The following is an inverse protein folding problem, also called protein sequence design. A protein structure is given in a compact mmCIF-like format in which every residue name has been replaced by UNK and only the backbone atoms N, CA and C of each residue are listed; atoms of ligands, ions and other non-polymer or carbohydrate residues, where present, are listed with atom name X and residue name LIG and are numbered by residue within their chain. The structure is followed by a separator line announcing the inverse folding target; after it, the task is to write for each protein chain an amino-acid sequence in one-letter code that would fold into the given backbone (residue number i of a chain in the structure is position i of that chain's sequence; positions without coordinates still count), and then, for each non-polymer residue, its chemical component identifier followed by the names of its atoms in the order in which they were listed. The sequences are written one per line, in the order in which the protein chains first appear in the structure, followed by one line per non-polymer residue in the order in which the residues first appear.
data_IF_817445259851
#
_entry.id   IF_817445259851
#
_cell.length_a   1.000
_cell.length_b   1.000
_cell.length_c   1.000
_cell.angle_alpha   90.00
_cell.angle_beta   90.00
_cell.angle_gamma   90.00
#
_symmetry.space_group_name_H-M   'P 1'
#
loop_
_entity.id
_entity.type
_entity.pdbx_description
1 polymer ?
#
# COMPACT_ATOMS: atom_id res chain seq x y z
N UNK A 1 25.71 2.86 55.16
CA UNK A 1 24.25 2.63 55.96
C UNK A 1 23.21 3.38 55.79
N UNK A 2 22.76 3.82 54.43
CA UNK A 2 21.71 4.82 54.25
C UNK A 2 21.23 4.37 52.89
N UNK A 3 20.14 3.84 53.06
CA UNK A 3 18.79 3.65 52.10
C UNK A 3 18.37 4.50 51.69
N UNK A 4 18.90 4.69 49.93
CA UNK A 4 17.95 5.87 49.39
C UNK A 4 16.50 5.78 49.55
N UNK A 5 15.79 6.63 50.44
CA UNK A 5 14.19 7.05 50.25
C UNK A 5 13.82 7.36 49.07
N UNK A 6 13.32 6.07 47.82
CA UNK A 6 12.89 6.30 46.97
C UNK A 6 11.82 6.66 46.78
N UNK A 7 11.19 8.15 46.53
CA UNK A 7 10.32 8.86 46.30
C UNK A 7 9.29 8.32 45.38
N UNK A 8 7.55 7.45 45.89
CA UNK A 8 7.01 6.60 45.27
C UNK A 8 6.12 7.82 44.43
N UNK A 9 6.13 8.66 44.82
CA UNK A 9 5.10 10.17 43.94
C UNK A 9 5.38 10.52 42.81
N UNK A 10 6.83 10.38 43.05
CA UNK A 10 7.77 11.27 41.94
C UNK A 10 7.74 10.21 40.73
N UNK A 11 7.96 8.90 41.09
CA UNK A 11 7.99 7.44 40.64
C UNK A 11 6.35 7.16 39.74
N UNK A 12 5.22 7.86 40.05
CA UNK A 12 4.10 7.64 39.81
C UNK A 12 3.58 9.01 38.61
N UNK A 13 4.09 9.79 39.36
CA UNK A 13 3.81 11.45 37.78
C UNK A 13 4.61 11.42 36.75
N UNK A 14 5.74 10.43 36.64
CA UNK A 14 6.42 10.31 35.65
C UNK A 14 6.09 8.95 35.12
N UNK A 15 5.59 7.77 35.31
CA UNK A 15 4.68 6.94 34.86
C UNK A 15 3.35 7.35 34.14
N UNK A 16 2.68 8.61 34.84
CA UNK A 16 1.60 8.73 33.92
C UNK A 16 1.49 9.87 33.26
N UNK A 17 2.89 10.19 33.12
CA UNK A 17 3.15 11.22 31.72
C UNK A 17 3.43 10.82 30.87
N UNK A 18 4.64 9.95 30.80
CA UNK A 18 5.05 8.99 29.81
C UNK A 18 3.95 8.24 29.02
N UNK A 19 2.76 7.61 29.97
CA UNK A 19 1.44 7.30 29.52
C UNK A 19 0.65 8.28 29.09
N UNK A 20 0.07 9.35 29.21
CA UNK A 20 -0.22 10.33 28.58
C UNK A 20 0.25 10.84 27.16
N UNK A 21 1.32 11.12 27.49
CA UNK A 21 2.22 11.37 25.71
C UNK A 21 2.30 9.95 24.83
N UNK A 22 2.62 9.30 25.34
CA UNK A 22 1.98 7.95 24.72
C UNK A 22 1.14 7.47 23.93
N UNK A 23 -0.30 8.04 24.63
CA UNK A 23 -1.91 7.50 24.45
C UNK A 23 -2.11 8.71 23.28
N UNK A 24 -1.38 9.87 23.33
CA UNK A 24 -1.47 11.44 22.77
C UNK A 24 -1.10 10.81 21.22
N UNK A 25 0.25 10.73 21.08
CA UNK A 25 1.38 9.85 20.39
C UNK A 25 0.40 8.78 19.38
N UNK A 26 -0.30 7.90 20.33
CA UNK A 26 -0.80 6.78 19.64
C UNK A 26 -1.91 7.08 18.67
N UNK A 27 -2.93 8.18 19.14
CA UNK A 27 -4.11 8.95 18.64
C UNK A 27 -4.00 10.03 17.59
N UNK A 28 -2.57 10.12 17.62
CA UNK A 28 -2.14 11.30 16.68
C UNK A 28 -1.70 9.75 15.14
N UNK A 29 -0.91 9.13 15.80
CA UNK A 29 -0.64 8.49 14.31
C UNK A 29 -2.16 7.45 13.94
N UNK A 30 -2.41 7.22 14.80
CA UNK A 30 -4.17 6.46 14.14
C UNK A 30 -4.90 7.61 13.09
N UNK A 31 -4.79 8.82 14.05
CA UNK A 31 -5.52 9.65 13.09
C UNK A 31 -4.55 10.08 11.35
N UNK A 32 -3.55 9.95 11.51
CA UNK A 32 -2.80 9.83 10.60
C UNK A 32 -2.50 8.86 9.67
N UNK A 33 -2.92 7.62 9.91
CA UNK A 33 -3.28 6.39 9.24
C UNK A 33 -4.56 6.27 8.65
N UNK A 34 -5.81 6.73 9.48
CA UNK A 34 -6.83 6.99 9.13
C UNK A 34 -7.07 7.73 7.84
N UNK A 35 -6.19 8.99 7.65
CA UNK A 35 -6.20 9.86 6.51
C UNK A 35 -5.32 9.51 5.32
N UNK A 36 -4.40 8.85 5.78
CA UNK A 36 -4.00 7.86 4.16
C UNK A 36 -4.65 7.16 3.68
N UNK A 37 -5.66 6.39 4.91
CA UNK A 37 -6.52 4.87 4.31
C UNK A 37 -7.71 5.65 3.09
N UNK A 38 -8.03 7.12 3.63
CA UNK A 38 -9.40 7.50 2.91
C UNK A 38 -8.38 8.07 1.70
N UNK A 39 -7.24 8.84 2.03
CA UNK A 39 -6.72 9.23 0.85
C UNK A 39 -6.31 8.19 -0.09
N UNK A 40 -6.10 6.87 0.15
CA UNK A 40 -5.76 5.96 -0.79
C UNK A 40 -7.31 5.12 -1.14
N UNK A 41 -8.34 4.79 -0.27
CA UNK A 41 -9.70 4.41 -0.66
C UNK A 41 -10.73 5.06 -1.42
N UNK A 42 -10.43 6.45 -1.32
CA UNK A 42 -11.30 7.31 -1.86
C UNK A 42 -11.20 7.44 -3.24
N UNK A 43 -10.24 7.42 -4.49
CA UNK A 43 -10.27 7.24 -5.97
C UNK A 43 -10.76 6.12 -5.91
N UNK A 44 -10.27 4.91 -5.18
CA UNK A 44 -10.68 3.88 -5.29
C UNK A 44 -12.10 3.53 -5.59
N UNK A 45 -12.97 4.17 -4.35
CA UNK A 45 -13.99 4.10 -4.49
C UNK A 45 -15.43 4.88 -5.57
N UNK A 46 -14.31 6.10 -6.11
CA UNK A 46 -15.08 6.91 -7.02
C UNK A 46 -14.65 6.42 -8.53
N UNK A 47 -14.05 5.73 -8.18
CA UNK A 47 -13.69 5.34 -9.82
C UNK A 47 -14.92 3.46 -9.83
N UNK A 48 -14.96 2.75 -9.02
CA UNK A 48 -15.65 1.69 -8.91
C UNK A 48 -16.85 2.18 -9.08
N UNK A 49 -17.74 3.24 -8.18
CA UNK A 49 -19.08 4.30 -8.46
C UNK A 49 -19.07 4.94 -9.63
N UNK A 50 -18.19 5.31 -10.71
CA UNK A 50 -18.34 5.78 -12.04
C UNK A 50 -17.82 4.96 -13.08
N UNK A 51 -17.85 3.58 -12.68
CA UNK A 51 -17.61 2.78 -14.07
C UNK A 51 -18.85 2.08 -13.60
N UNK A 52 -20.00 2.14 -12.84
CA UNK A 52 -21.48 1.31 -13.07
C UNK A 52 -22.30 2.42 -13.83
N UNK A 53 -21.46 3.89 -14.10
CA UNK A 53 -22.65 4.47 -14.48
C UNK A 53 -22.06 4.71 -16.27
N UNK A 54 -23.46 4.78 -17.29
CA UNK A 54 -23.39 5.00 -18.06
C UNK A 54 -22.94 6.18 -19.06
N UNK A 55 -21.87 5.94 -19.92
CA UNK A 55 -21.00 7.38 -20.64
C UNK A 55 -21.76 8.56 -20.53
N UNK A 56 -23.11 8.30 -21.03
CA UNK A 56 -24.19 9.57 -20.50
C UNK A 56 -23.67 10.54 -19.27
N UNK A 57 -24.70 9.37 -18.11
CA UNK A 57 -24.62 9.87 -16.95
C UNK A 57 -23.41 10.52 -16.33
N UNK A 58 -22.14 9.66 -16.35
CA UNK A 58 -20.56 10.38 -16.22
C UNK A 58 -20.60 11.12 -16.74
N UNK A 59 -20.72 11.97 -18.16
CA UNK A 59 -20.88 13.13 -18.70
C UNK A 59 -21.38 14.60 -17.98
N UNK A 60 -22.55 13.72 -17.50
CA UNK A 60 -23.47 15.10 -16.99
C UNK A 60 -23.10 15.04 -15.11
N UNK A 61 -23.44 14.03 -14.47
CA UNK A 61 -22.82 14.08 -13.08
C UNK A 61 -22.01 13.24 -12.79
N UNK A 62 -20.29 13.69 -12.81
CA UNK A 62 -18.93 12.33 -12.23
C UNK A 62 -19.21 12.44 -11.06
N UNK A 63 -19.83 13.58 -10.17
CA UNK A 63 -19.60 13.47 -8.78
C UNK A 63 -21.10 12.45 -7.72
N UNK A 64 -21.85 12.41 -8.40
CA UNK A 64 -23.29 11.84 -8.08
C UNK A 64 -23.17 10.60 -8.15
N UNK A 65 -24.15 9.88 -7.92
CA UNK A 65 -24.37 7.84 -7.82
C UNK A 65 -24.86 8.26 -8.55
N UNK A 66 -24.70 6.87 -9.05
CA UNK A 66 -25.15 6.18 -10.58
C UNK A 66 -26.74 5.63 -10.10
N UNK A 67 -27.49 6.39 -11.40
CA UNK A 67 -28.72 6.48 -11.49
C UNK A 67 -29.10 5.10 -11.62
N UNK A 68 -28.54 3.89 -12.21
CA UNK A 68 -28.70 2.92 -12.26
C UNK A 68 -27.43 1.97 -12.94
N UNK A 69 -27.50 0.39 -12.43
CA UNK A 69 -26.49 -0.11 -13.28
C UNK A 69 -25.81 -0.52 -14.16
N UNK A 70 -24.79 0.45 -15.28
CA UNK A 70 -24.68 -0.57 -16.61
C UNK A 70 -23.24 -1.42 -16.98
N UNK A 71 -23.73 -2.22 -17.16
CA UNK A 71 -22.94 -3.16 -17.78
C UNK A 71 -22.06 -2.92 -19.26
N UNK A 72 -23.05 -2.16 -19.78
CA UNK A 72 -22.07 -1.98 -21.52
C UNK A 72 -20.92 -1.31 -21.28
N UNK A 73 -20.62 -0.51 -20.68
CA UNK A 73 -19.29 0.09 -20.54
C UNK A 73 -18.00 -1.03 -20.33
N UNK A 74 -18.52 -2.05 -19.76
CA UNK A 74 -17.41 -3.15 -19.44
C UNK A 74 -17.38 -4.36 -20.86
N UNK A 75 -18.16 -4.17 -21.63
CA UNK A 75 -18.50 -5.19 -22.69
C UNK A 75 -17.67 -4.25 -24.03
N UNK A 76 -18.23 -2.99 -23.94
CA UNK A 76 -17.66 -2.12 -25.13
C UNK A 76 -16.48 -2.35 -24.56
N UNK A 77 -15.16 -1.55 -23.95
CA UNK A 77 -14.63 -1.68 -23.45
C UNK A 77 -13.33 -3.33 -23.26
N UNK A 78 -13.81 -3.98 -22.91
CA UNK A 78 -13.56 -5.43 -23.25
C UNK A 78 -13.34 -5.89 -25.02
N UNK A 79 -14.13 -5.67 -25.78
CA UNK A 79 -13.80 -5.83 -26.86
C UNK A 79 -13.57 -4.64 -27.81
N UNK A 80 -13.34 -3.40 -27.75
CA UNK A 80 -12.95 -1.88 -27.99
C UNK A 80 -11.26 -2.30 -27.88
N UNK A 81 -10.54 -3.09 -26.72
CA UNK A 81 -9.45 -2.65 -26.39
C UNK A 81 -9.04 -3.96 -26.02
N UNK A 82 -9.25 -5.27 -27.08
CA UNK A 82 -8.70 -6.09 -27.20
C UNK A 82 -7.97 -7.03 -25.66
N UNK A 83 -8.96 -6.51 -24.88
CA UNK A 83 -8.58 -7.11 -23.30
C UNK A 83 -7.78 -7.71 -23.19
N UNK A 84 -8.47 -9.56 -23.67
CA UNK A 84 -7.69 -10.65 -23.43
C UNK A 84 -6.46 -10.61 -23.93
N UNK A 85 -6.16 -9.86 -25.05
CA UNK A 85 -4.73 -9.49 -25.72
C UNK A 85 -4.15 -8.38 -24.84
N UNK A 86 -4.30 -7.32 -24.23
CA UNK A 86 -3.67 -6.76 -23.14
C UNK A 86 -3.24 -7.50 -21.73
N UNK A 87 -4.36 -8.45 -21.33
CA UNK A 87 -3.75 -9.33 -20.19
C UNK A 87 -2.79 -10.18 -20.59
N UNK A 88 -2.60 -11.30 -21.45
CA UNK A 88 -1.21 -11.81 -22.36
C UNK A 88 -0.42 -11.25 -22.20
N UNK A 89 -0.35 -10.16 -23.11
CA UNK A 89 1.30 -9.10 -22.94
C UNK A 89 1.34 -9.01 -20.89
N UNK A 90 0.56 -8.52 -20.40
CA UNK A 90 1.24 -8.42 -19.09
C UNK A 90 1.62 -9.87 -18.05
N UNK A 91 0.83 -10.62 -18.48
CA UNK A 91 1.31 -11.54 -18.04
C UNK A 91 2.67 -12.46 -18.25
N UNK A 92 2.97 -12.01 -19.68
CA UNK A 92 4.09 -12.96 -20.60
C UNK A 92 4.57 -11.90 -20.09
N UNK A 93 5.01 -10.31 -20.25
CA UNK A 93 6.14 -9.64 -19.42
C UNK A 93 5.98 -9.60 -18.15
N UNK A 94 5.36 -9.63 -17.27
CA UNK A 94 5.43 -10.12 -15.79
C UNK A 94 6.32 -11.39 -15.45
N UNK A 95 5.86 -12.41 -16.33
CA UNK A 95 6.39 -13.81 -15.91
C UNK A 95 8.00 -13.99 -16.71
N UNK A 96 7.99 -13.32 -17.72
CA UNK A 96 8.99 -13.42 -18.53
C UNK A 96 10.20 -12.86 -17.47
N UNK A 97 9.96 -11.25 -17.28
CA UNK A 97 10.90 -10.36 -15.98
C UNK A 97 10.89 -11.06 -14.91
N UNK A 98 9.95 -11.81 -14.34
CA UNK A 98 10.34 -12.02 -12.98
C UNK A 98 11.02 -13.80 -13.06
N UNK A 99 11.21 -14.33 -13.96
CA UNK A 99 12.11 -15.78 -14.22
C UNK A 99 13.31 -15.39 -14.36
N UNK A 100 13.11 -14.00 -15.77
CA UNK A 100 15.25 -13.57 -15.54
C UNK A 100 15.46 -12.99 -14.35
N UNK A 101 14.98 -12.23 -13.77
CA UNK A 101 15.44 -11.49 -12.57
C UNK A 101 15.46 -12.93 -11.86
N UNK A 102 14.67 -13.68 -11.43
CA UNK A 102 14.87 -14.53 -10.15
C UNK A 102 15.89 -15.60 -10.66
N UNK A 103 16.54 -15.61 -11.77
CA UNK A 103 17.77 -16.94 -12.11
C UNK A 103 18.73 -15.78 -12.13
N UNK A 104 19.44 -15.07 -12.19
CA UNK A 104 19.84 -13.30 -12.23
C UNK A 104 20.07 -13.30 -10.97
N UNK A 105 19.12 -13.44 -9.78
CA UNK A 105 19.51 -13.00 -8.30
C UNK A 105 20.28 -14.18 -8.01
N UNK A 106 19.60 -15.65 -8.19
CA UNK A 106 20.78 -16.61 -8.00
C UNK A 106 21.63 -16.75 -8.23
N UNK A 107 22.29 -16.68 -9.32
CA UNK A 107 24.00 -16.35 -9.41
C UNK A 107 23.92 -15.24 -8.50
N UNK A 108 23.58 -14.42 -8.59
CA UNK A 108 24.58 -13.11 -7.39
C UNK A 108 24.52 -13.46 -6.29
N UNK A 109 22.95 -14.36 -5.61
CA UNK A 109 23.08 -14.91 -4.38
C UNK A 109 24.14 -16.02 -4.37
N UNK A 110 24.59 -16.81 -5.30
CA UNK A 110 25.55 -17.69 -5.04
C UNK A 110 27.04 -16.89 -5.44
N UNK A 111 27.32 -16.22 -5.91
CA UNK A 111 28.65 -15.10 -5.92
C UNK A 111 28.57 -14.77 -4.89
N UNK A 112 28.16 -14.18 -4.70
CA UNK A 112 27.86 -13.30 -2.70
C UNK A 112 28.54 -14.11 -2.05
N UNK A 113 27.74 -15.70 -1.78
CA UNK A 113 27.51 -16.39 -0.60
C UNK A 113 28.62 -17.16 -0.23
N UNK A 114 29.11 -17.76 -1.58
CA UNK A 114 29.91 -18.98 -1.76
C UNK A 114 31.71 -18.15 -2.81
N UNK A 115 31.23 -17.67 -3.42
CA UNK A 115 32.74 -16.89 -4.02
C UNK A 115 33.47 -15.93 -2.91
N UNK A 116 34.60 -16.08 -2.71
CA UNK A 116 35.89 -15.55 -1.79
C UNK A 116 36.06 -14.20 -2.73
N UNK A 117 35.06 -13.17 -3.35
CA UNK A 117 35.38 -11.92 -3.26
C UNK A 117 36.20 -11.16 -2.78
N UNK A 118 37.50 -10.75 -3.50
CA UNK A 118 38.47 -9.80 -3.33
C UNK A 118 38.22 -8.68 -2.48
N UNK A 119 37.26 -7.71 -2.90
CA UNK A 119 36.41 -7.10 -2.49
C UNK A 119 35.15 -7.12 -1.58
N UNK A 120 34.65 -8.31 -0.75
CA UNK A 120 33.71 -8.27 -0.33
C UNK A 120 33.36 -8.08 1.17
N UNK A 121 34.42 -7.50 1.11
CA UNK A 121 34.26 -6.22 2.56
C UNK A 121 33.90 -4.80 2.44
N UNK A 122 33.71 -4.48 1.54
CA UNK A 122 32.89 -3.07 0.94
C UNK A 122 31.32 -3.11 0.49
N UNK A 123 30.77 -3.74 1.00
CA UNK A 123 29.29 -3.63 0.78
C UNK A 123 28.75 -4.25 1.93
#
# INVERSE_FOLDING_TARGET
MTMAMTNPAARRRRRQRAFRVAAVGRWAVTAALVMVAVAALYPLLFTVVNSFKSRAGYAQNPLGLPDGISFDNYVETFIRMNVPRLLLNSVVTTLGGLLLSTIAALFIAYAVTKLRIRFGNLL
#
